data_IF_853871586968
#
_entry.id   IF_853871586968
#
_cell.length_a   1.000
_cell.length_b   1.000
_cell.length_c   1.000
_cell.angle_alpha   90.00
_cell.angle_beta   90.00
_cell.angle_gamma   90.00
#
_symmetry.space_group_name_H-M   'P 1'
#
loop_
_entity.id
_entity.type
_entity.pdbx_description
1 polymer ?
#
# COMPACT_ATOMS: atom_id res chain seq x y z
N UNK A 1 2.12 2.90 -7.87
CA UNK A 1 3.23 2.54 -6.95
C UNK A 1 3.76 2.02 -8.48
N UNK A 2 5.29 2.76 -8.80
CA UNK A 2 6.34 2.25 -9.15
C UNK A 2 7.07 1.14 -9.67
N UNK A 3 7.29 0.06 -10.25
CA UNK A 3 7.70 -1.35 -10.35
C UNK A 3 9.47 -1.23 -9.39
N UNK A 4 9.66 -0.42 -9.66
CA UNK A 4 11.13 -0.13 -9.41
C UNK A 4 11.42 0.31 -8.11
N UNK A 5 10.28 1.07 -7.31
CA UNK A 5 9.86 1.57 -6.05
C UNK A 5 9.34 0.59 -5.05
N UNK A 6 8.51 -0.11 -5.61
CA UNK A 6 8.24 -1.39 -4.90
C UNK A 6 8.92 -2.55 -4.99
N UNK A 7 9.85 -2.82 -5.60
CA UNK A 7 10.46 -3.86 -5.26
C UNK A 7 12.15 -3.37 -4.17
N UNK A 8 11.92 -2.47 -3.80
CA UNK A 8 13.09 -2.13 -2.70
C UNK A 8 12.05 -2.21 -1.78
N UNK A 9 11.00 -2.19 -1.54
CA UNK A 9 10.43 -2.24 -0.50
C UNK A 9 10.10 -4.15 0.33
N UNK A 10 9.61 -4.66 -0.88
CA UNK A 10 9.29 -6.46 -0.55
C UNK A 10 9.74 -7.19 -1.08
N UNK A 11 10.97 -7.08 -2.76
CA UNK A 11 11.66 -7.51 -3.41
C UNK A 11 10.96 -7.84 -4.75
N UNK A 12 11.71 -8.73 -5.46
CA UNK A 12 11.23 -8.47 -7.43
C UNK A 12 9.64 -9.81 -6.95
N UNK A 13 9.35 -10.65 -6.28
CA UNK A 13 8.79 -11.36 -6.01
C UNK A 13 6.83 -10.77 -6.45
N UNK A 14 7.25 -9.29 -6.04
CA UNK A 14 6.07 -8.58 -6.41
C UNK A 14 5.47 -8.27 -8.00
N UNK A 15 6.35 -8.34 -9.07
CA UNK A 15 6.48 -8.53 -10.08
C UNK A 15 5.64 -9.40 -10.90
N UNK A 16 6.43 -10.68 -9.72
CA UNK A 16 5.93 -12.48 -10.62
C UNK A 16 3.89 -12.14 -10.41
N UNK A 17 3.36 -10.86 -9.69
CA UNK A 17 1.71 -11.39 -10.14
C UNK A 17 0.60 -10.12 -11.06
N UNK A 18 0.00 -11.38 -11.50
CA UNK A 18 -0.55 -11.18 -12.80
C UNK A 18 -1.13 -9.52 -12.87
N UNK A 19 -1.56 -9.26 -11.61
CA UNK A 19 -2.38 -7.90 -11.74
C UNK A 19 -1.93 -7.21 -12.19
N UNK A 20 -0.69 -6.78 -11.52
CA UNK A 20 0.58 -5.56 -11.59
C UNK A 20 0.32 -5.41 -13.27
N UNK A 21 0.87 -6.85 -13.88
CA UNK A 21 1.17 -6.69 -15.47
C UNK A 21 -0.21 -6.34 -16.11
N UNK A 22 -1.34 -6.78 -15.57
CA UNK A 22 -2.68 -6.55 -16.13
C UNK A 22 -3.28 -4.33 -15.97
N UNK A 23 -2.90 -4.16 -15.06
CA UNK A 23 -3.04 -2.74 -14.58
C UNK A 23 -2.37 -1.97 -15.38
N UNK A 24 -1.35 -2.53 -16.26
CA UNK A 24 -0.88 -1.16 -17.23
C UNK A 24 -0.57 -2.00 -18.61
N UNK A 25 -1.33 -3.22 -19.13
CA UNK A 25 -1.53 -3.60 -20.12
C UNK A 25 -0.33 -4.34 -20.54
N UNK A 26 0.68 -4.77 -19.79
CA UNK A 26 1.97 -5.59 -20.17
C UNK A 26 1.78 -6.71 -20.36
N UNK A 27 2.20 -7.57 -21.59
CA UNK A 27 2.00 -8.51 -21.96
C UNK A 27 2.71 -9.75 -21.33
N UNK A 28 4.12 -9.43 -20.39
CA UNK A 28 5.10 -10.03 -19.60
C UNK A 28 5.14 -9.42 -18.84
N UNK A 29 5.59 -10.00 -17.88
CA UNK A 29 6.24 -9.80 -16.72
C UNK A 29 7.34 -9.37 -16.32
N UNK A 30 8.73 -9.30 -17.03
CA UNK A 30 10.02 -9.23 -17.54
C UNK A 30 9.59 -7.38 -17.89
N UNK A 31 9.06 -7.24 -18.64
CA UNK A 31 8.47 -6.25 -18.94
C UNK A 31 8.13 -4.49 -17.94
N UNK A 32 8.06 -5.36 -16.51
CA UNK A 32 7.48 -4.47 -15.52
C UNK A 32 8.74 -4.23 -14.80
N UNK A 33 10.06 -4.91 -15.49
CA UNK A 33 11.35 -4.58 -14.46
C UNK A 33 11.88 -2.94 -15.05
N UNK A 34 11.53 -2.90 -16.72
CA UNK A 34 11.48 -1.83 -17.12
C UNK A 34 10.60 -1.33 -17.85
N UNK A 35 9.72 -1.04 -16.92
CA UNK A 35 8.65 -0.04 -17.48
C UNK A 35 9.01 1.16 -18.56
N UNK A 36 7.83 0.74 -19.70
CA UNK A 36 7.72 1.49 -20.36
C UNK A 36 7.32 3.06 -20.13
N UNK A 37 8.16 4.16 -20.75
CA UNK A 37 7.15 5.60 -20.17
C UNK A 37 6.37 6.01 -20.00
N UNK A 38 5.08 5.12 -21.10
CA UNK A 38 4.05 5.43 -20.79
C UNK A 38 2.93 4.80 -19.96
N UNK A 39 3.72 3.67 -18.97
CA UNK A 39 3.05 3.39 -18.18
C UNK A 39 2.81 4.07 -16.74
N UNK A 40 3.88 4.72 -16.49
CA UNK A 40 4.54 5.45 -15.74
C UNK A 40 3.28 6.68 -15.17
N UNK A 41 2.61 7.20 -16.24
CA UNK A 41 1.32 8.14 -15.66
C UNK A 41 0.33 6.91 -14.99
N UNK A 42 -0.32 5.86 -15.48
CA UNK A 42 -1.06 4.54 -15.11
C UNK A 42 -0.84 4.22 -13.79
N UNK A 43 0.81 4.15 -14.18
CA UNK A 43 1.24 3.47 -12.28
C UNK A 43 0.80 4.65 -11.25
N UNK A 44 1.37 5.70 -11.66
CA UNK A 44 1.01 6.93 -10.86
C UNK A 44 -0.48 7.03 -10.31
N UNK A 45 -1.39 7.21 -11.27
CA UNK A 45 -2.56 7.42 -11.31
C UNK A 45 -3.26 6.16 -10.14
N UNK A 46 -3.08 4.86 -10.54
CA UNK A 46 -3.83 4.36 -9.98
C UNK A 46 -2.65 3.79 -8.40
N UNK A 47 -1.69 5.07 -8.21
CA UNK A 47 -1.48 4.57 -6.79
C UNK A 47 -2.07 5.55 -5.44
N UNK A 48 -2.67 4.77 -4.44
CA UNK A 48 -3.08 5.71 -3.68
C UNK A 48 -2.20 6.69 -2.70
N UNK A 49 -1.12 6.10 -2.77
CA UNK A 49 0.16 6.76 -1.86
C UNK A 49 0.72 8.73 -2.60
N UNK A 50 0.19 8.34 -3.75
CA UNK A 50 0.86 9.22 -4.90
C UNK A 50 -0.55 10.82 -4.88
N UNK A 51 -1.64 10.29 -4.50
CA UNK A 51 -2.97 11.09 -4.18
C UNK A 51 -3.04 11.96 -2.94
N UNK A 52 -2.21 11.01 -1.76
CA UNK A 52 -2.39 11.63 -0.68
C UNK A 52 -1.79 13.03 0.04
N UNK A 53 -2.94 14.04 -0.01
CA UNK A 53 -2.53 15.39 0.16
C UNK A 53 -3.12 15.78 1.45
N UNK A 54 -2.96 16.85 2.02
CA UNK A 54 -3.47 17.78 2.92
C UNK A 54 -5.21 18.24 2.72
N UNK A 55 -5.83 17.87 3.99
CA UNK A 55 -7.45 17.79 3.96
C UNK A 55 -7.58 16.53 3.44
N UNK A 56 -7.35 15.64 2.97
CA UNK A 56 -7.65 14.05 2.97
C UNK A 56 -8.17 13.55 4.00
N UNK A 57 -9.22 12.95 4.70
CA UNK A 57 -10.03 12.25 5.50
C UNK A 57 -9.22 11.14 6.25
N UNK A 58 -9.48 11.27 7.59
CA UNK A 58 -8.87 10.17 8.24
C UNK A 58 -8.64 8.58 7.82
N UNK A 59 -7.73 8.06 7.97
CA UNK A 59 -7.17 6.38 7.22
C UNK A 59 -6.78 5.22 8.22
N UNK A 60 -7.52 4.40 8.24
CA UNK A 60 -7.44 2.90 9.15
C UNK A 60 -6.62 2.22 8.04
N UNK A 61 -5.34 1.27 8.00
CA UNK A 61 -4.90 0.50 7.29
C UNK A 61 -4.92 -0.23 8.47
N UNK A 62 -5.16 -2.12 7.82
CA UNK A 62 -5.42 -2.89 8.68
C UNK A 62 -4.65 -4.44 8.48
N UNK A 63 -3.55 -4.81 8.82
CA UNK A 63 -2.97 -6.12 8.27
C UNK A 63 -3.15 -6.77 9.34
N UNK A 64 -3.04 -8.17 8.94
CA UNK A 64 -2.73 -9.30 9.44
C UNK A 64 -1.83 -9.34 10.77
N UNK A 65 -0.62 -9.28 10.04
CA UNK A 65 0.56 -9.17 10.38
C UNK A 65 1.62 -8.41 9.76
N UNK A 66 2.98 -8.39 10.24
CA UNK A 66 3.97 -7.85 9.44
C UNK A 66 5.47 -9.43 8.93
N UNK A 67 5.05 -9.70 7.97
CA UNK A 67 5.60 -10.76 7.60
C UNK A 67 7.17 -10.38 7.14
N UNK A 68 8.35 -11.39 7.68
CA UNK A 68 9.58 -10.85 6.90
C UNK A 68 9.57 -10.45 5.36
N UNK A 69 10.85 -9.60 5.31
CA UNK A 69 11.37 -9.32 4.00
C UNK A 69 12.86 -9.63 3.44
N UNK A 70 13.25 -10.26 2.43
CA UNK A 70 12.16 -9.96 1.18
C UNK A 70 10.90 -10.85 1.05
N UNK A 71 9.32 -10.08 0.53
CA UNK A 71 8.62 -11.69 0.20
C UNK A 71 8.91 -12.90 -0.68
N UNK A 72 9.03 -13.59 -0.34
CA UNK A 72 8.66 -15.18 -0.85
C UNK A 72 7.97 -15.58 -1.89
N UNK A 73 6.97 -14.62 -1.86
CA UNK A 73 5.74 -15.32 -2.66
C UNK A 73 5.75 -14.04 -3.31
N UNK A 74 4.80 -14.00 -4.60
CA UNK A 74 4.05 -13.30 -5.31
C UNK A 74 2.25 -12.46 -4.81
N UNK A 75 2.46 -13.54 -4.09
CA UNK A 75 0.98 -13.04 -3.09
C UNK A 75 1.69 -12.20 -1.77
N UNK A 76 2.30 -12.80 -1.07
CA UNK A 76 3.14 -12.31 -0.05
C UNK A 76 3.70 -10.75 -0.31
N UNK A 77 4.16 -10.65 -0.91
CA UNK A 77 4.96 -9.50 -1.74
C UNK A 77 3.37 -8.01 -1.84
N UNK A 78 2.34 -8.37 -2.83
CA UNK A 78 1.42 -7.40 -3.27
C UNK A 78 0.18 -7.42 -1.90
N UNK A 79 0.59 -8.25 -1.11
CA UNK A 79 -0.45 -7.91 0.63
C UNK A 79 0.67 -7.42 1.82
N UNK A 80 1.85 -6.90 1.12
CA UNK A 80 2.55 -6.97 2.53
C UNK A 80 2.51 -5.52 3.16
N UNK A 81 2.54 -5.46 4.64
CA UNK A 81 2.01 -4.91 5.16
C UNK A 81 2.88 -3.35 5.08
N UNK A 82 4.16 -3.54 4.94
CA UNK A 82 5.16 -2.10 4.55
C UNK A 82 4.64 -1.34 3.34
N UNK A 83 3.62 -1.81 2.82
CA UNK A 83 2.55 -0.90 2.06
C UNK A 83 1.64 0.32 2.47
N UNK A 84 1.19 -0.21 3.92
CA UNK A 84 0.71 0.27 5.15
C UNK A 84 1.41 1.43 5.75
N UNK A 85 2.61 1.05 5.79
CA UNK A 85 4.02 1.80 6.57
C UNK A 85 3.89 3.21 5.45
N UNK A 86 4.52 2.71 4.75
CA UNK A 86 4.65 3.69 3.69
C UNK A 86 3.75 4.87 2.96
N UNK A 87 2.09 4.42 2.89
CA UNK A 87 1.18 5.19 3.19
C UNK A 87 0.96 5.91 4.42
N UNK A 88 1.52 5.48 5.44
CA UNK A 88 0.85 6.14 7.23
C UNK A 88 2.36 7.19 7.07
N UNK A 89 3.22 7.20 6.43
CA UNK A 89 4.99 7.76 6.65
C UNK A 89 4.50 9.16 5.39
N UNK A 90 3.60 8.89 4.73
CA UNK A 90 3.44 10.19 3.53
C UNK A 90 2.07 10.53 3.70
N UNK A 91 0.87 9.80 4.29
CA UNK A 91 0.34 10.80 5.17
C UNK A 91 0.62 11.67 6.65
N UNK A 92 1.35 11.26 7.41
CA UNK A 92 1.75 11.95 8.59
C UNK A 92 2.50 12.68 7.73
N UNK A 93 3.27 12.88 6.99
CA UNK A 93 3.85 14.17 6.24
C UNK A 93 3.05 15.01 5.71
N UNK A 94 1.87 14.52 5.28
CA UNK A 94 0.96 15.78 4.89
C UNK A 94 -0.09 16.21 5.59
N UNK A 95 -0.07 15.85 7.13
CA UNK A 95 -0.26 15.77 7.58
C UNK A 95 -2.01 15.70 7.98
N UNK A 96 -2.16 14.44 7.61
CA UNK A 96 -3.46 13.56 7.38
C UNK A 96 -3.07 12.35 8.54
N UNK A 97 -4.38 12.23 9.30
CA UNK A 97 -4.26 11.57 10.53
C UNK A 97 -4.53 9.70 9.39
N UNK A 98 -3.32 9.15 9.62
CA UNK A 98 -3.49 7.92 9.22
C UNK A 98 -2.49 6.45 10.45
N UNK A 99 -3.82 6.00 10.72
CA UNK A 99 -3.51 4.24 11.42
C UNK A 99 -2.97 3.14 11.08
N UNK A 100 -2.15 2.53 11.43
CA UNK A 100 -1.63 1.32 11.29
C UNK A 100 -1.80 0.78 12.10
N UNK A 101 -2.90 -0.27 12.00
CA UNK A 101 -3.20 -1.16 12.58
C UNK A 101 -2.37 -2.84 12.22
N UNK A 102 -1.54 -3.25 12.77
CA UNK A 102 -1.06 -4.92 12.46
C UNK A 102 -1.50 -5.91 13.32
N UNK A 103 -2.44 -6.28 13.20
CA UNK A 103 -3.42 -7.64 14.22
C UNK A 103 -2.82 -8.12 15.16
N UNK A 104 -1.76 -9.15 14.72
CA UNK A 104 -0.80 -9.85 15.49
C UNK A 104 0.50 -8.43 16.53
N UNK A 105 -0.25 -8.34 17.50
CA UNK A 105 0.43 -8.01 18.17
C UNK A 105 0.02 -6.05 18.54
N UNK A 106 -1.70 -6.40 18.56
CA UNK A 106 -2.31 -5.42 18.53
C UNK A 106 -3.23 -5.04 19.76
N UNK A 107 -3.07 -3.63 20.54
CA UNK A 107 -3.89 -3.59 21.54
C UNK A 107 -4.94 -2.93 21.43
N UNK A 108 -5.42 -2.64 22.51
CA UNK A 108 -6.74 -1.74 22.94
C UNK A 108 -6.23 -0.36 22.43
N UNK A 109 -5.64 0.13 22.59
CA UNK A 109 -5.15 1.50 22.28
C UNK A 109 -5.32 1.96 20.79
N UNK A 110 -5.15 0.69 19.43
CA UNK A 110 -5.30 0.83 18.63
C UNK A 110 -6.52 0.31 18.00
N UNK A 111 -7.98 1.62 17.94
CA UNK A 111 -8.93 1.00 17.21
C UNK A 111 -9.18 -0.09 16.32
N UNK A 112 -9.87 -1.19 16.43
CA UNK A 112 -10.05 -2.13 15.26
C UNK A 112 -10.95 -1.02 14.00
N UNK A 113 -11.04 -1.63 12.83
CA UNK A 113 -11.71 -1.46 11.64
C UNK A 113 -13.61 -0.38 12.23
N UNK A 114 -14.15 -1.39 12.60
CA UNK A 114 -15.21 -1.27 12.76
C UNK A 114 -15.24 -0.31 14.10
N UNK A 115 -14.16 -0.01 14.71
CA UNK A 115 -14.32 1.56 15.62
C UNK A 115 -13.76 2.59 15.22
N UNK A 116 -12.97 2.35 14.05
CA UNK A 116 -12.97 3.80 13.62
C UNK A 116 -13.21 4.56 12.85
N UNK A 117 -14.45 2.96 12.11
CA UNK A 117 -15.69 3.61 11.20
C UNK A 117 -16.27 4.05 11.96
N UNK A 118 -17.15 3.68 13.29
CA UNK A 118 -18.20 4.26 14.06
C UNK A 118 -17.55 5.75 14.62
N UNK A 119 -16.62 5.94 15.02
CA UNK A 119 -15.93 7.33 15.39
C UNK A 119 -16.21 8.32 14.05
N UNK A 120 -15.41 7.67 12.92
CA UNK A 120 -15.87 9.15 11.97
C UNK A 120 -17.09 9.29 11.79
N UNK A 121 -18.27 8.18 11.95
CA UNK A 121 -19.11 8.58 11.73
C UNK A 121 -20.21 8.86 12.52
N UNK A 122 -19.51 9.78 13.59
CA UNK A 122 -20.30 9.95 15.32
C UNK A 122 -20.20 10.92 15.47
N UNK A 123 -18.46 11.90 14.98
CA UNK A 123 -18.26 13.11 15.39
C UNK A 123 -18.57 13.90 14.72
N UNK A 124 -19.23 14.67 14.99
CA UNK A 124 -19.52 15.71 14.35
C UNK A 124 -19.12 17.37 14.22
#
# INVERSE_FOLDING_TARGET
LEPQIITTWVGDQVLMHPMIARAVGAKKLEDLKNPRPEWLPLLHEFSAITHVSAGDPPVLVSNPRMDPLPATSAGMAIHHAIFGVKLKEKADAAGVKCILRIEEGADDSVPTPEQFLLDQLTTK
#
